data_IF_514806150463
#
_entry.id   IF_514806150463
#
_cell.length_a   1.000
_cell.length_b   1.000
_cell.length_c   1.000
_cell.angle_alpha   90.00
_cell.angle_beta   90.00
_cell.angle_gamma   90.00
#
_symmetry.space_group_name_H-M   'P 1'
#
loop_
_entity.id
_entity.type
_entity.pdbx_description
1 polymer ?
#
# COMPACT_ATOMS: atom_id res chain seq x y z
N UNK A 1 -26.88 -68.13 17.27
CA UNK A 1 -25.89 -67.99 15.82
C UNK A 1 -26.16 -66.93 15.37
N UNK A 2 -25.62 -65.48 15.31
CA UNK A 2 -26.77 -64.94 14.26
C UNK A 2 -25.74 -63.88 13.82
N UNK A 3 -24.19 -64.10 13.58
CA UNK A 3 -23.28 -63.27 13.41
C UNK A 3 -22.59 -63.95 11.81
N UNK A 4 -23.31 -64.84 11.24
CA UNK A 4 -23.02 -65.33 10.07
C UNK A 4 -24.23 -65.47 8.70
N UNK A 5 -24.94 -64.47 8.53
CA UNK A 5 -25.82 -64.10 7.27
C UNK A 5 -25.52 -62.79 6.76
N UNK A 6 -25.15 -63.74 5.53
CA UNK A 6 -24.41 -62.17 4.68
C UNK A 6 -25.47 -60.85 4.67
N UNK A 7 -26.92 -61.10 4.58
CA UNK A 7 -28.30 -60.31 4.50
C UNK A 7 -28.06 -59.39 5.75
N UNK A 8 -27.33 -60.32 6.65
CA UNK A 8 -27.12 -58.41 8.33
C UNK A 8 -26.15 -58.27 8.21
N UNK A 9 -25.18 -58.92 7.53
CA UNK A 9 -23.78 -58.06 6.90
C UNK A 9 -23.94 -56.73 6.47
N UNK A 10 -24.73 -57.08 4.98
CA UNK A 10 -25.24 -56.40 3.85
C UNK A 10 -26.14 -55.12 4.55
N UNK A 11 -27.17 -55.85 5.30
CA UNK A 11 -27.97 -54.42 6.34
C UNK A 11 -27.06 -53.46 6.62
N UNK A 12 -26.22 -53.92 7.48
CA UNK A 12 -25.40 -53.06 8.48
C UNK A 12 -24.60 -52.14 7.54
N UNK A 13 -24.23 -52.62 6.11
CA UNK A 13 -23.02 -51.96 5.61
C UNK A 13 -24.16 -50.61 4.66
N UNK A 14 -25.19 -51.22 4.47
CA UNK A 14 -25.50 -50.46 4.23
C UNK A 14 -26.48 -49.32 5.00
N UNK A 15 -26.80 -49.42 5.86
CA UNK A 15 -27.18 -48.47 7.03
C UNK A 15 -25.95 -47.64 7.30
N UNK A 16 -24.83 -48.04 7.63
CA UNK A 16 -23.41 -47.27 8.23
C UNK A 16 -23.65 -46.03 6.60
N UNK A 17 -23.42 -46.96 5.68
CA UNK A 17 -23.11 -45.96 4.02
C UNK A 17 -24.07 -45.13 4.24
N UNK A 18 -25.42 -45.21 4.61
CA UNK A 18 -26.48 -44.53 4.47
C UNK A 18 -26.59 -43.39 5.46
N UNK A 19 -26.12 -44.26 7.01
CA UNK A 19 -25.79 -42.34 7.79
C UNK A 19 -24.64 -41.82 7.38
N UNK A 20 -23.55 -42.73 7.60
CA UNK A 20 -22.42 -41.70 6.26
C UNK A 20 -22.73 -40.50 5.59
N UNK A 21 -23.40 -40.53 4.53
CA UNK A 21 -23.89 -39.89 3.59
C UNK A 21 -24.99 -38.89 4.29
N UNK A 22 -25.58 -39.14 5.00
CA UNK A 22 -26.65 -38.20 5.80
C UNK A 22 -25.90 -37.51 6.59
N UNK A 23 -24.71 -37.87 7.28
CA UNK A 23 -24.08 -37.19 7.91
C UNK A 23 -23.13 -36.23 7.07
N UNK A 24 -22.61 -36.57 6.11
CA UNK A 24 -21.79 -35.94 5.10
C UNK A 24 -22.28 -34.57 4.64
N UNK A 25 -24.09 -34.94 4.35
CA UNK A 25 -24.92 -34.16 3.98
C UNK A 25 -24.97 -32.73 4.92
N UNK A 26 -25.83 -33.69 6.13
CA UNK A 26 -25.69 -32.33 7.25
C UNK A 26 -24.41 -31.68 7.52
N UNK A 27 -23.34 -32.40 7.80
CA UNK A 27 -22.17 -31.13 8.02
C UNK A 27 -21.71 -30.05 7.09
N UNK A 28 -21.76 -30.50 5.40
CA UNK A 28 -22.19 -29.67 4.58
C UNK A 28 -23.07 -28.78 5.03
N UNK A 29 -24.36 -28.85 4.95
CA UNK A 29 -25.13 -28.33 5.34
C UNK A 29 -25.35 -27.03 6.09
N UNK A 30 -24.63 -27.39 7.64
CA UNK A 30 -24.19 -26.81 8.61
C UNK A 30 -23.10 -26.08 8.46
N UNK A 31 -21.83 -26.63 7.31
CA UNK A 31 -20.96 -25.62 7.09
C UNK A 31 -21.52 -24.20 6.05
N UNK A 32 -22.15 -24.41 5.08
CA UNK A 32 -23.12 -23.52 4.54
C UNK A 32 -23.68 -22.46 5.35
N UNK A 33 -24.57 -23.25 6.18
CA UNK A 33 -25.60 -22.02 7.19
C UNK A 33 -24.58 -21.01 7.89
N UNK A 34 -22.91 -22.00 8.47
CA UNK A 34 -22.25 -21.05 9.38
C UNK A 34 -21.73 -20.22 8.71
N UNK A 35 -21.40 -20.63 7.62
CA UNK A 35 -20.40 -19.28 6.67
C UNK A 35 -21.19 -18.30 6.47
N UNK A 36 -22.91 -18.36 5.62
CA UNK A 36 -23.63 -17.70 5.78
C UNK A 36 -23.81 -16.67 6.98
N UNK A 37 -23.92 -17.07 8.11
CA UNK A 37 -24.25 -16.33 9.53
C UNK A 37 -23.02 -15.49 9.49
N UNK A 38 -21.79 -16.09 9.37
CA UNK A 38 -20.44 -15.49 9.42
C UNK A 38 -20.37 -14.25 8.49
N UNK A 39 -20.57 -14.70 7.57
CA UNK A 39 -20.63 -13.70 6.10
C UNK A 39 -22.10 -12.54 6.43
N UNK A 40 -22.94 -12.57 6.71
CA UNK A 40 -23.72 -11.85 7.07
C UNK A 40 -23.72 -10.71 8.33
N UNK A 41 -22.56 -11.20 9.05
CA UNK A 41 -21.61 -10.41 10.19
C UNK A 41 -20.88 -9.36 9.37
N UNK A 42 -20.87 -9.43 8.47
CA UNK A 42 -19.45 -8.38 7.39
C UNK A 42 -20.37 -7.49 6.60
N UNK A 43 -20.20 -6.35 6.61
CA UNK A 43 -20.93 -5.23 5.68
C UNK A 43 -20.01 -5.30 4.88
N UNK A 44 -18.92 -5.58 4.34
CA UNK A 44 -18.46 -5.34 2.74
C UNK A 44 -18.78 -6.98 2.30
N UNK A 45 -18.65 -8.01 2.98
CA UNK A 45 -19.38 -9.03 2.37
C UNK A 45 -20.49 -9.05 2.06
N UNK A 46 -21.77 -8.73 2.76
CA UNK A 46 -22.77 -8.41 2.50
C UNK A 46 -22.97 -7.75 1.18
N UNK A 47 -22.20 -6.48 1.21
CA UNK A 47 -22.64 -5.73 -0.23
C UNK A 47 -21.61 -6.28 -1.35
N UNK A 48 -20.54 -6.79 -1.09
CA UNK A 48 -20.21 -7.74 -2.67
C UNK A 48 -21.11 -9.07 -2.88
N UNK A 49 -22.41 -9.63 -2.21
CA UNK A 49 -23.35 -10.72 -2.40
C UNK A 49 -24.37 -9.71 -2.99
N UNK A 50 -24.90 -8.50 -2.41
CA UNK A 50 -25.70 -7.61 -3.03
C UNK A 50 -25.39 -7.37 -4.46
N UNK A 51 -23.94 -6.94 -4.44
CA UNK A 51 -23.54 -6.31 -5.70
C UNK A 51 -23.52 -7.87 -7.13
N UNK A 52 -23.58 -9.02 -6.65
CA UNK A 52 -23.47 -10.29 -7.27
C UNK A 52 -25.50 -10.27 -7.78
N UNK A 53 -25.96 -10.72 -6.58
CA UNK A 53 -27.21 -10.52 -6.67
C UNK A 53 -27.70 -9.67 -7.47
N UNK A 54 -27.68 -8.39 -7.88
CA UNK A 54 -28.17 -7.32 -8.50
C UNK A 54 -27.58 -7.57 -10.18
N UNK A 55 -26.64 -8.16 -10.31
CA UNK A 55 -26.06 -8.32 -11.37
C UNK A 55 -26.45 -9.73 -11.89
N UNK A 56 -27.14 -10.72 -11.16
CA UNK A 56 -27.52 -12.02 -11.34
C UNK A 56 -29.34 -11.25 -11.97
N UNK A 57 -30.12 -10.20 -10.96
CA UNK A 57 -31.20 -10.09 -11.75
C UNK A 57 -31.45 -9.19 -12.80
N UNK A 58 -30.13 -8.37 -13.22
CA UNK A 58 -30.02 -7.58 -14.36
C UNK A 58 -29.94 -8.86 -15.73
N UNK A 59 -28.88 -9.63 -15.35
CA UNK A 59 -28.99 -10.45 -16.66
C UNK A 59 -30.12 -11.75 -16.83
N UNK A 60 -30.88 -11.90 -15.62
CA UNK A 60 -32.14 -12.41 -15.57
C UNK A 60 -34.08 -11.49 -15.99
N UNK A 61 -33.67 -9.84 -16.49
CA UNK A 61 -34.35 -9.00 -16.58
C UNK A 61 -35.81 -8.56 -15.20
N UNK A 62 -34.76 -8.71 -14.08
CA UNK A 62 -35.41 -8.46 -13.05
C UNK A 62 -36.28 -9.82 -12.54
N UNK A 63 -35.84 -10.60 -12.47
CA UNK A 63 -36.41 -11.67 -11.61
C UNK A 63 -35.39 -12.19 -11.03
N UNK A 64 -35.77 -12.48 -10.10
CA UNK A 64 -34.81 -13.08 -8.57
C UNK A 64 -35.39 -14.75 -8.68
N UNK A 65 -34.29 -15.41 -9.11
CA UNK A 65 -34.01 -16.61 -9.46
C UNK A 65 -33.39 -17.69 -8.16
N UNK A 66 -34.61 -18.26 -7.91
CA UNK A 66 -33.16 -19.36 -6.13
C UNK A 66 -32.48 -20.52 -7.34
N UNK A 67 -32.58 -20.50 -8.52
CA UNK A 67 -32.09 -21.64 -9.05
C UNK A 67 -30.71 -20.75 -9.96
N UNK A 68 -29.35 -21.85 -9.62
CA UNK A 68 -28.21 -21.37 -10.23
C UNK A 68 -28.38 -20.98 -11.95
N UNK A 69 -28.20 -19.83 -12.18
CA UNK A 69 -27.95 -19.95 -14.01
C UNK A 69 -27.10 -21.09 -14.53
N UNK A 70 -27.78 -22.23 -15.08
CA UNK A 70 -26.83 -23.24 -15.95
C UNK A 70 -25.34 -23.66 -15.57
N UNK A 71 -25.25 -24.31 -14.26
CA UNK A 71 -24.30 -24.80 -13.53
C UNK A 71 -23.26 -23.39 -13.21
N UNK A 72 -23.64 -22.49 -13.11
CA UNK A 72 -22.61 -21.29 -12.52
C UNK A 72 -23.03 -21.53 -10.84
N UNK A 73 -22.05 -21.53 -10.20
CA UNK A 73 -21.76 -21.15 -8.68
C UNK A 73 -22.68 -20.35 -7.71
N UNK A 74 -23.46 -20.58 -7.10
CA UNK A 74 -24.63 -19.95 -5.94
C UNK A 74 -23.93 -18.22 -5.99
N UNK A 75 -24.51 -17.12 -6.03
CA UNK A 75 -24.10 -16.06 -6.26
C UNK A 75 -23.33 -15.43 -4.58
N UNK A 76 -23.87 -16.15 -4.16
CA UNK A 76 -22.97 -16.54 -2.52
C UNK A 76 -21.19 -17.26 -2.95
N UNK A 77 -20.91 -17.99 -3.44
CA UNK A 77 -19.84 -18.72 -3.79
C UNK A 77 -19.19 -17.82 -4.52
N UNK A 78 -19.67 -16.94 -5.52
CA UNK A 78 -18.97 -16.15 -6.48
C UNK A 78 -18.71 -14.89 -5.29
N UNK A 79 -19.24 -14.44 -4.85
CA UNK A 79 -18.87 -13.44 -3.46
C UNK A 79 -17.75 -13.48 -2.89
N UNK A 80 -17.47 -14.58 -2.11
CA UNK A 80 -16.48 -15.54 -1.95
C UNK A 80 -15.49 -15.31 -2.52
N UNK A 81 -15.45 -15.81 -3.96
CA UNK A 81 -14.42 -15.98 -5.39
C UNK A 81 -13.83 -14.52 -5.56
N UNK A 82 -14.35 -13.93 -5.24
CA UNK A 82 -14.73 -12.52 -5.69
C UNK A 82 -13.75 -11.44 -4.60
N UNK A 83 -14.22 -11.66 -3.40
CA UNK A 83 -13.84 -11.56 -2.11
C UNK A 83 -11.99 -12.68 -2.01
N UNK A 84 -11.77 -13.32 -2.30
CA UNK A 84 -10.51 -14.15 -2.59
C UNK A 84 -9.46 -13.42 -3.56
N UNK A 85 -9.92 -13.09 -4.65
CA UNK A 85 -9.43 -12.57 -5.70
C UNK A 85 -9.39 -10.87 -5.52
N UNK A 86 -9.79 -10.19 -4.51
CA UNK A 86 -9.62 -8.74 -4.33
C UNK A 86 -8.51 -8.89 -3.05
N UNK A 87 -8.61 -9.88 -2.30
CA UNK A 87 -7.55 -10.53 -1.76
C UNK A 87 -6.24 -11.28 -2.23
N UNK A 88 -5.86 -11.49 -3.38
CA UNK A 88 -4.96 -11.70 -4.11
C UNK A 88 -3.85 -10.78 -3.96
N UNK A 89 -3.13 -11.04 -3.95
CA UNK A 89 -1.76 -9.43 -3.61
C UNK A 89 -1.68 -9.21 -5.16
N UNK A 90 -2.09 -7.88 -5.82
CA UNK A 90 -1.50 -7.00 -6.82
C UNK A 90 -0.44 -7.47 -7.39
N UNK A 91 -0.38 -8.04 -8.45
CA UNK A 91 1.17 -8.05 -9.10
C UNK A 91 2.22 -7.35 -8.77
N UNK A 92 2.74 -7.32 -7.68
CA UNK A 92 3.62 -6.48 -7.28
C UNK A 92 4.87 -6.34 -8.45
N UNK A 93 4.35 -4.71 -9.12
CA UNK A 93 5.63 -4.27 -10.70
C UNK A 93 6.86 -4.42 -9.51
N UNK A 94 7.87 -5.24 -10.26
CA UNK A 94 8.99 -4.95 -9.56
C UNK A 94 9.87 -3.63 -9.82
N UNK A 95 9.53 -2.93 -10.57
CA UNK A 95 9.87 -1.53 -11.27
C UNK A 95 9.08 -1.13 -9.57
N UNK A 96 8.19 -1.23 -9.29
CA UNK A 96 7.66 -0.06 -8.26
C UNK A 96 8.03 -0.29 -6.68
N UNK A 97 8.31 -1.56 -6.85
CA UNK A 97 9.31 -1.82 -5.19
C UNK A 97 10.64 -1.32 -5.45
N UNK A 98 11.65 -0.88 -6.41
CA UNK A 98 12.89 -0.75 -6.69
C UNK A 98 12.45 0.81 -6.60
N UNK A 99 11.38 1.77 -6.93
CA UNK A 99 11.39 2.81 -7.15
C UNK A 99 11.13 3.35 -5.14
N UNK A 100 10.07 2.73 -4.42
CA UNK A 100 9.76 2.46 -3.06
C UNK A 100 11.08 2.46 -2.61
N UNK A 101 12.15 1.64 -2.75
CA UNK A 101 13.20 1.51 -1.90
C UNK A 101 14.60 2.52 -2.10
N UNK A 102 14.27 2.94 -3.13
CA UNK A 102 15.10 4.31 -3.44
C UNK A 102 14.77 5.38 -3.28
N UNK A 103 13.54 5.85 -2.90
CA UNK A 103 12.81 6.69 -2.43
C UNK A 103 13.03 6.83 -1.09
N UNK A 104 12.75 5.52 -0.03
CA UNK A 104 13.19 5.21 1.19
C UNK A 104 14.61 5.36 1.71
N UNK A 105 15.32 5.37 0.92
CA UNK A 105 17.13 4.84 0.90
C UNK A 105 17.29 6.67 0.99
N UNK A 106 16.45 7.41 -0.19
CA UNK A 106 17.04 8.82 -0.15
C UNK A 106 16.32 9.41 1.30
N UNK A 107 15.09 9.06 1.41
CA UNK A 107 14.61 10.03 2.61
C UNK A 107 15.82 9.66 3.88
N UNK A 108 15.78 8.63 4.32
CA UNK A 108 16.95 8.58 5.57
C UNK A 108 17.92 8.71 4.98
N UNK A 109 18.44 9.25 4.22
CA UNK A 109 19.81 9.96 3.57
C UNK A 109 19.71 11.41 4.24
N UNK A 110 18.28 11.81 3.62
CA UNK A 110 18.21 13.21 3.74
C UNK A 110 18.00 13.25 5.12
N UNK A 111 17.38 12.80 6.08
CA UNK A 111 17.22 12.93 7.36
C UNK A 111 18.56 12.86 8.13
N UNK A 112 19.54 11.64 8.05
CA UNK A 112 20.68 11.29 8.45
C UNK A 112 21.66 12.95 7.87
N UNK A 113 21.62 13.38 6.91
CA UNK A 113 22.22 14.67 6.43
C UNK A 113 21.96 16.02 7.19
N UNK A 114 20.34 15.85 7.91
CA UNK A 114 20.08 17.03 8.59
C UNK A 114 20.54 17.00 9.92
N UNK A 115 21.20 15.74 10.29
CA UNK A 115 21.61 15.18 11.51
C UNK A 115 20.96 15.27 13.13
N UNK A 116 19.05 15.04 12.84
CA UNK A 116 18.31 15.26 13.17
C UNK A 116 17.93 14.03 14.36
N UNK A 117 18.94 13.87 15.04
CA UNK A 117 18.28 12.72 16.38
C UNK A 117 16.42 13.48 16.90
N UNK A 118 16.08 13.95 16.01
CA UNK A 118 14.72 14.79 16.06
C UNK A 118 13.21 13.60 16.22
N UNK A 119 12.69 13.79 17.45
CA UNK A 119 11.96 12.26 17.40
C UNK A 119 10.63 12.70 16.61
N UNK A 120 10.54 13.62 15.64
CA UNK A 120 9.70 14.14 14.80
C UNK A 120 9.70 13.76 13.71
N UNK A 121 10.51 14.34 13.16
CA UNK A 121 11.77 13.69 11.53
C UNK A 121 11.57 12.06 11.62
N UNK A 122 11.84 11.86 12.99
CA UNK A 122 12.38 10.01 13.00
C UNK A 122 10.50 9.62 12.69
N UNK A 123 9.99 9.96 13.66
CA UNK A 123 8.15 9.43 13.76
C UNK A 123 7.57 9.69 12.54
N UNK A 124 7.93 10.54 11.11
CA UNK A 124 7.33 10.88 9.96
C UNK A 124 8.15 9.60 9.01
N UNK A 125 9.64 9.40 9.14
CA UNK A 125 10.35 8.58 8.72
C UNK A 125 9.21 6.78 9.16
N UNK A 126 9.21 6.69 10.14
CA UNK A 126 8.52 6.08 10.72
C UNK A 126 7.16 5.33 9.77
N UNK A 127 6.04 7.03 9.94
CA UNK A 127 5.08 6.66 8.93
C UNK A 127 5.14 6.60 7.86
N UNK A 128 6.20 7.11 6.71
CA UNK A 128 6.37 6.62 5.58
C UNK A 128 6.20 5.56 5.41
N UNK A 129 7.30 4.70 6.09
CA UNK A 129 7.55 2.82 6.37
C UNK A 129 6.20 2.21 6.51
N UNK A 130 5.25 2.45 7.63
CA UNK A 130 4.37 1.91 7.63
C UNK A 130 3.37 2.10 6.73
N UNK A 131 3.16 3.15 5.91
CA UNK A 131 2.27 3.42 5.02
C UNK A 131 2.51 2.68 3.56
N UNK A 132 3.90 2.85 3.48
CA UNK A 132 4.28 1.71 2.46
C UNK A 132 4.62 0.09 2.19
N UNK A 133 5.37 -0.24 3.59
CA UNK A 133 4.93 -1.75 4.26
C UNK A 133 3.26 -2.10 3.75
N UNK A 134 2.35 -1.25 4.10
CA UNK A 134 0.55 -1.08 4.00
C UNK A 134 0.39 -1.39 2.80
N UNK A 135 1.07 -1.10 1.97
CA UNK A 135 0.80 -1.19 -0.07
C UNK A 135 0.17 0.12 -0.40
N UNK A 136 1.06 1.37 0.54
CA UNK A 136 0.14 2.56 -0.12
C UNK A 136 1.08 2.85 -1.19
N UNK A 137 0.43 2.99 -2.49
CA UNK A 137 1.27 4.00 -3.52
C UNK A 137 1.49 4.89 -3.24
N UNK A 138 3.01 5.72 -3.91
CA UNK A 138 3.87 7.08 -4.28
C UNK A 138 2.79 7.32 -4.42
N UNK A 139 1.41 8.45 -4.39
CA UNK A 139 0.21 9.05 -4.37
C UNK A 139 0.37 10.06 -3.74
N UNK A 140 -0.91 11.27 -4.03
CA UNK A 140 -1.33 11.84 -3.39
C UNK A 140 -1.70 11.66 -1.60
N UNK A 141 -2.16 10.24 -1.82
CA UNK A 141 -2.54 10.14 -0.75
C UNK A 141 -1.50 9.56 0.16
N UNK A 142 -0.73 9.30 0.06
CA UNK A 142 0.66 9.33 0.81
C UNK A 142 1.15 10.45 1.30
N UNK A 143 1.30 11.44 0.82
CA UNK A 143 1.60 12.97 1.22
C UNK A 143 0.53 13.28 2.00
N UNK A 144 -0.69 13.52 1.68
CA UNK A 144 -2.29 13.42 2.58
C UNK A 144 -2.15 12.59 4.09
N UNK A 145 -1.47 11.38 4.26
CA UNK A 145 -2.05 10.83 5.55
C UNK A 145 -0.54 10.94 6.15
N UNK A 146 1.02 11.31 5.92
CA UNK A 146 1.53 12.33 6.69
C UNK A 146 1.18 13.34 6.83
N UNK A 147 0.98 14.20 6.52
CA UNK A 147 0.14 15.54 6.67
C UNK A 147 -0.53 15.69 7.88
N UNK A 148 -1.45 14.58 7.62
CA UNK A 148 -2.72 14.32 8.60
C UNK A 148 -1.64 13.92 9.98
N UNK A 149 -0.88 12.51 10.12
CA UNK A 149 0.08 12.59 11.38
C UNK A 149 0.87 13.91 11.51
N UNK A 150 1.17 14.72 11.18
CA UNK A 150 2.08 15.90 11.54
C UNK A 150 1.46 16.62 12.36
N UNK A 151 -0.08 16.80 11.46
CA UNK A 151 -1.30 17.41 12.02
C UNK A 151 -1.39 16.74 13.61
N UNK A 152 -2.07 15.99 13.94
CA UNK A 152 -2.26 15.06 14.99
C UNK A 152 -1.09 15.46 16.14
N UNK A 153 0.16 15.52 15.92
CA UNK A 153 1.78 15.48 16.75
C UNK A 153 1.35 17.15 16.66
N UNK A 154 1.37 18.11 15.62
CA UNK A 154 1.13 19.50 16.13
C UNK A 154 0.12 19.66 17.13
N UNK A 155 -1.37 19.02 17.24
CA UNK A 155 -1.95 18.91 18.28
C UNK A 155 -1.44 18.84 19.38
N UNK A 156 -0.66 18.32 19.65
CA UNK A 156 -0.10 17.66 20.84
C UNK A 156 1.08 18.58 21.24
N UNK A 157 1.53 20.16 20.46
CA UNK A 157 2.66 20.26 20.96
C UNK A 157 3.91 20.47 20.04
N UNK A 158 3.91 19.36 18.81
CA UNK A 158 4.97 19.55 17.62
C UNK A 158 5.20 20.26 16.90
N UNK A 159 4.35 21.32 16.51
CA UNK A 159 4.03 22.20 15.46
C UNK A 159 5.15 22.78 14.91
N UNK A 160 6.29 23.23 15.47
CA UNK A 160 7.13 24.38 15.43
C UNK A 160 8.50 23.76 14.87
N UNK A 161 8.45 22.38 14.08
CA UNK A 161 9.73 21.90 13.44
C UNK A 161 9.98 22.37 12.25
N UNK A 162 11.39 23.20 12.47
CA UNK A 162 12.16 23.51 10.90
C UNK A 162 12.46 22.76 9.98
N UNK A 163 12.76 21.26 10.40
CA UNK A 163 12.91 20.24 9.47
C UNK A 163 12.22 19.23 8.83
N UNK A 164 10.45 19.66 9.03
CA UNK A 164 9.23 18.94 8.77
C UNK A 164 9.08 19.47 7.53
N UNK A 165 9.24 20.33 6.63
CA UNK A 165 9.66 21.37 5.57
C UNK A 165 9.91 20.85 4.25
N UNK A 166 11.65 20.93 4.66
CA UNK A 166 12.40 20.07 3.70
C UNK A 166 11.68 18.46 3.47
N UNK A 167 11.21 17.52 4.46
CA UNK A 167 10.84 16.55 4.79
C UNK A 167 9.88 16.29 3.67
N UNK A 168 8.52 17.14 3.81
CA UNK A 168 7.41 17.56 3.28
C UNK A 168 7.26 17.84 1.73
N UNK A 169 8.57 18.86 1.45
CA UNK A 169 8.81 19.03 0.06
C UNK A 169 9.66 17.83 -0.89
N UNK A 170 10.28 16.84 -0.51
CA UNK A 170 11.23 15.89 -0.79
C UNK A 170 10.21 14.92 -1.18
N UNK A 171 9.16 14.84 -0.15
CA UNK A 171 8.03 13.46 -0.50
C UNK A 171 7.19 14.14 -1.67
N UNK A 172 6.58 15.54 -1.72
CA UNK A 172 5.86 16.20 -2.98
C UNK A 172 6.82 16.16 -4.26
N UNK A 173 8.11 16.11 -3.87
CA UNK A 173 8.62 16.09 -5.26
C UNK A 173 8.84 15.09 -5.99
N UNK A 174 8.40 13.78 -5.17
CA UNK A 174 8.29 12.26 -5.22
C UNK A 174 7.28 11.85 -5.86
N UNK A 175 6.26 12.53 -5.26
CA UNK A 175 5.16 12.22 -5.71
C UNK A 175 4.12 12.88 -7.08
N UNK A 176 5.12 14.30 -7.37
CA UNK A 176 5.15 15.19 -8.74
C UNK A 176 3.84 15.85 -8.11
N UNK A 177 3.08 16.39 -7.16
CA UNK A 177 2.45 17.34 -6.20
C UNK A 177 2.98 18.70 -6.83
N UNK A 178 1.67 19.67 -6.88
CA UNK A 178 2.05 21.12 -6.85
C UNK A 178 2.86 21.80 -5.65
N UNK A 179 3.51 23.14 -5.90
CA UNK A 179 3.62 23.45 -4.61
C UNK A 179 3.12 24.04 -4.24
N UNK A 180 1.64 24.84 -4.91
CA UNK A 180 0.79 25.26 -4.14
C UNK A 180 -0.45 24.49 -3.87
N UNK A 181 -0.61 23.05 -4.28
CA UNK A 181 -0.88 21.81 -3.96
C UNK A 181 -0.67 21.77 -2.36
N UNK A 182 0.17 21.31 -2.08
CA UNK A 182 0.82 21.29 -0.81
C UNK A 182 0.84 22.34 -0.03
N UNK A 183 0.90 23.73 0.06
CA UNK A 183 0.48 25.06 0.74
C UNK A 183 -1.19 24.65 1.03
N UNK A 184 -2.04 24.85 -0.10
CA UNK A 184 -3.50 24.18 0.28
C UNK A 184 -3.94 23.27 1.12
N UNK A 185 -2.86 22.13 0.80
CA UNK A 185 -3.06 20.61 2.01
C UNK A 185 -2.78 21.81 3.20
N UNK A 186 -1.49 22.35 3.74
CA UNK A 186 -1.24 22.64 5.24
C UNK A 186 -1.88 23.53 5.86
N UNK A 187 -2.42 24.56 4.77
CA UNK A 187 -3.62 25.58 5.53
C UNK A 187 -4.97 24.47 5.58
N UNK A 188 -5.43 23.81 4.47
CA UNK A 188 -6.54 23.20 5.48
C UNK A 188 -6.21 22.36 6.60
N UNK A 189 -4.86 21.82 7.22
CA UNK A 189 -4.85 21.44 7.77
C UNK A 189 -3.87 21.86 9.43
N UNK A 190 -4.41 23.23 9.41
CA UNK A 190 -3.96 24.40 10.07
C UNK A 190 -2.38 24.33 10.47
N UNK A 191 -1.17 23.63 9.40
CA UNK A 191 -0.30 23.49 9.53
C UNK A 191 0.50 24.84 8.85
N UNK A 192 -0.10 25.87 9.01
CA UNK A 192 0.03 27.37 8.43
C UNK A 192 1.88 27.43 9.01
N UNK A 193 1.66 27.19 10.25
CA UNK A 193 3.08 28.24 11.14
C UNK A 193 4.55 27.23 10.38
N UNK A 194 4.28 25.78 10.21
CA UNK A 194 5.49 25.55 8.66
C UNK A 194 5.92 26.19 7.64
N UNK A 195 4.56 26.80 6.98
CA UNK A 195 5.22 27.51 5.84
C UNK A 195 5.45 28.97 6.04
N UNK A 196 5.22 29.37 7.07
CA UNK A 196 6.22 30.55 7.96
C UNK A 196 7.36 30.85 8.58
N UNK A 197 7.84 29.40 9.22
CA UNK A 197 9.08 29.45 9.33
C UNK A 197 9.93 28.93 8.36
N UNK A 198 9.48 28.31 7.49
CA UNK A 198 10.34 28.13 5.96
C UNK A 198 10.74 29.29 4.91
N UNK A 199 9.69 29.99 5.36
CA UNK A 199 10.20 31.13 4.40
C UNK A 199 10.86 32.10 5.41
N UNK A 200 10.38 32.08 6.61
CA UNK A 200 12.02 32.78 7.29
C UNK A 200 13.09 32.29 7.73
N UNK A 201 13.50 31.23 7.16
CA UNK A 201 15.02 30.40 7.34
C UNK A 201 15.12 30.66 5.65
N UNK A 202 14.45 31.16 4.66
CA UNK A 202 15.35 31.37 3.53
C UNK A 202 15.59 32.90 3.32
N UNK A 203 15.01 33.87 4.03
CA UNK A 203 14.82 34.98 4.13
C UNK A 203 16.10 35.65 4.45
N UNK A 204 17.45 35.04 5.55
CA UNK A 204 18.62 35.36 5.97
C UNK A 204 19.38 35.35 5.34
N UNK A 205 19.62 35.21 3.73
CA UNK A 205 20.81 35.27 3.06
C UNK A 205 20.12 36.33 1.89
N UNK A 206 20.70 37.36 2.06
CA UNK A 206 20.49 39.03 1.30
C UNK A 206 20.02 40.12 1.53
N UNK A 207 20.29 40.48 2.11
CA UNK A 207 20.41 41.83 2.26
C UNK A 207 21.79 42.23 3.36
N UNK A 208 22.87 42.39 2.92
CA UNK A 208 23.97 43.20 3.52
C UNK A 208 24.47 44.17 2.33
N UNK A 209 23.94 45.35 2.18
CA UNK A 209 24.08 46.38 1.43
C UNK A 209 25.89 46.54 0.77
N UNK A 210 26.26 47.01 -0.39
CA UNK A 210 27.49 47.46 -0.62
C UNK A 210 27.86 48.67 -0.36
N UNK A 211 29.30 48.54 -0.54
CA UNK A 211 30.79 49.57 -0.09
C UNK A 211 32.06 48.98 0.23
N UNK A 212 33.35 49.53 -0.55
CA UNK A 212 33.50 49.99 -1.84
C UNK A 212 35.38 49.27 -1.32
N UNK A 213 35.51 48.99 -2.86
CA UNK A 213 36.90 49.09 -3.36
C UNK A 213 38.16 49.38 -2.27
N UNK A 214 38.98 48.48 -2.30
CA UNK A 214 40.50 48.92 -2.52
C UNK A 214 41.55 47.90 -2.96
N UNK A 215 42.38 48.05 -3.61
CA UNK A 215 43.20 47.11 -4.36
C UNK A 215 43.76 46.22 -3.70
N UNK A 216 44.78 44.61 -3.68
CA UNK A 216 45.62 44.87 -4.66
C UNK A 216 46.22 43.17 -4.33
N UNK A 217 46.43 43.12 -5.39
CA UNK A 217 47.97 41.77 -5.78
C UNK A 217 47.80 40.42 -6.01
N UNK A 218 47.34 39.94 -7.15
CA UNK A 218 47.92 38.39 -7.65
C UNK A 218 49.35 38.25 -6.88
N UNK A 219 50.36 36.97 -7.18
CA UNK A 219 50.01 36.26 -8.15
C UNK A 219 50.23 34.66 -7.99
N UNK A 220 49.55 33.86 -9.11
CA UNK A 220 49.99 32.52 -9.46
C UNK A 220 50.06 31.67 -9.32
N UNK A 221 49.81 30.89 -10.50
CA UNK A 221 50.35 29.28 -10.27
C UNK A 221 49.41 28.55 -10.24
N UNK A 222 49.23 26.95 -10.83
CA UNK A 222 49.45 26.49 -11.60
C UNK A 222 48.10 25.73 -12.37
N UNK A 223 47.75 25.96 -13.51
CA UNK A 223 47.87 24.96 -15.00
C UNK A 223 47.92 23.69 -15.00
N UNK A 224 47.27 22.95 -15.32
CA UNK A 224 47.70 21.21 -15.71
C UNK A 224 46.17 20.32 -15.27
N UNK A 225 45.12 20.19 -16.52
CA UNK A 225 45.19 18.99 -17.54
C UNK A 225 45.23 17.71 -16.70
N UNK A 226 43.99 16.53 -17.28
CA UNK A 226 43.87 15.86 -18.51
C UNK A 226 42.43 14.79 -18.11
N UNK A 227 41.47 15.43 -18.84
CA UNK A 227 40.85 13.81 -19.48
C UNK A 227 40.79 12.79 -19.04
N UNK A 228 39.55 11.73 -18.57
CA UNK A 228 38.96 11.33 -19.94
C UNK A 228 37.63 10.41 -19.53
N UNK A 229 36.51 11.14 -20.03
CA UNK A 229 35.40 10.05 -20.15
C UNK A 229 35.47 8.77 -21.00
N UNK A 230 34.87 8.12 -21.95
CA UNK A 230 33.70 7.03 -21.33
C UNK A 230 34.03 5.35 -21.78
N UNK A 231 33.54 4.58 -21.22
CA UNK A 231 33.10 3.53 -21.93
C UNK A 231 32.46 2.56 -21.41
N UNK A 232 31.28 1.92 -22.19
CA UNK A 232 30.48 0.98 -22.03
C UNK A 232 30.65 -0.29 -22.41
N UNK A 233 30.44 -1.36 -22.05
CA UNK A 233 30.13 -2.40 -22.43
C UNK A 233 29.06 -3.63 -21.65
N UNK A 234 28.06 -4.13 -21.68
CA UNK A 234 27.61 -4.90 -22.23
C UNK A 234 28.23 -6.70 -21.91
N UNK A 235 26.85 -7.05 -21.21
CA UNK A 235 27.10 -8.73 -21.02
C UNK A 235 25.66 -9.27 -20.10
N UNK A 236 24.69 -9.28 -21.24
CA UNK A 236 23.25 -10.49 -21.05
C UNK A 236 23.78 -11.79 -21.18
N UNK A 237 22.96 -12.72 -20.08
CA UNK A 237 22.12 -13.84 -20.60
C UNK A 237 23.00 -15.17 -20.06
N UNK A 238 22.77 -15.82 -19.67
CA UNK A 238 21.13 -16.82 -19.42
C UNK A 238 21.62 -17.79 -18.44
N UNK A 239 20.26 -18.12 -17.64
CA UNK A 239 20.50 -19.25 -16.62
C UNK A 239 19.09 -19.89 -17.63
N UNK A 240 19.18 -20.60 -17.95
CA UNK A 240 17.99 -22.06 -18.53
C UNK A 240 18.30 -23.46 -17.66
N UNK A 241 17.26 -23.67 -17.21
CA UNK A 241 16.04 -24.89 -16.61
C UNK A 241 15.07 -24.58 -16.27
N UNK A 242 14.45 -26.01 -16.87
CA UNK A 242 14.03 -27.23 -15.95
C UNK A 242 14.29 -28.25 -16.82
N UNK A 243 14.25 -29.45 -16.29
CA UNK A 243 14.11 -30.74 -16.62
C UNK A 243 13.47 -31.12 -15.06
N UNK A 244 11.76 -31.63 -15.41
CA UNK A 244 10.83 -32.52 -14.34
C UNK A 244 11.45 -34.06 -14.84
N UNK A 245 11.76 -34.96 -13.91
CA UNK A 245 11.14 -36.18 -13.79
C UNK A 245 10.87 -36.30 -12.59
#
# INVERSE_FOLDING_TARGET
>A
EDGKSPVYRWRKEFLDVRQNKNQELYDALQARATRRAMAMKSPVYTQAVAKQLLEDMKMRGGKVSTMPLGGRLDSWQRAEIAMHAQDQPKKVDVSEIQAIERFYEKLCHLVERQRVSDPLSLSVVHKVKQLLEGGSNMHRSLLVAVCTHIQAIAQLGGANNPYIMPILHFIRQSVRVGAEELENMLVSMGLQGLIGQHRASRGTVTAAAPRPSSNATEPKSSAGDLEEEPEAAAGASSKALPNLE
#
